data_IF_590537166813
#
_entry.id   IF_590537166813
#
_cell.length_a   1.000
_cell.length_b   1.000
_cell.length_c   1.000
_cell.angle_alpha   90.00
_cell.angle_beta   90.00
_cell.angle_gamma   90.00
#
_symmetry.space_group_name_H-M   'P 1'
#
loop_
_entity.id
_entity.type
_entity.pdbx_description
1 polymer ?
#
# COMPACT_ATOMS: atom_id res chain seq x y z
N UNK A 1 6.55 2.25 -65.17
CA UNK A 1 6.56 1.09 -64.11
C UNK A 1 7.28 0.83 -63.51
N UNK A 2 7.93 1.73 -62.73
CA UNK A 2 8.75 1.80 -61.26
C UNK A 2 9.08 0.84 -60.85
N UNK A 3 9.96 -0.32 -60.82
CA UNK A 3 10.28 -1.82 -60.15
C UNK A 3 10.79 -0.98 -58.76
N UNK A 4 10.43 -1.48 -57.44
CA UNK A 4 10.90 -1.24 -56.41
C UNK A 4 11.66 -2.26 -55.96
N UNK A 5 13.14 -2.38 -55.95
CA UNK A 5 13.79 -2.91 -55.61
C UNK A 5 13.72 -3.57 -53.32
N UNK A 6 13.81 -4.97 -53.45
CA UNK A 6 13.41 -5.09 -51.97
C UNK A 6 14.69 -5.13 -51.79
N UNK A 7 16.14 -5.21 -52.21
CA UNK A 7 17.40 -5.42 -51.55
C UNK A 7 17.69 -3.77 -50.75
N UNK A 8 16.85 -2.87 -51.28
CA UNK A 8 17.39 -1.75 -50.14
C UNK A 8 16.86 -1.27 -48.90
N UNK A 9 16.37 -2.36 -47.98
CA UNK A 9 15.84 -2.14 -46.92
C UNK A 9 17.09 -2.11 -46.10
N UNK A 10 17.98 -1.57 -45.89
CA UNK A 10 18.78 -1.69 -45.24
C UNK A 10 18.45 -2.22 -43.30
N UNK A 11 18.38 -2.86 -43.20
CA UNK A 11 17.96 -3.31 -41.46
C UNK A 11 19.09 -1.83 -40.65
N UNK A 12 18.07 -1.65 -40.11
CA UNK A 12 18.41 -0.06 -38.95
C UNK A 12 19.17 -1.12 -37.97
N UNK A 13 20.42 -1.42 -37.42
CA UNK A 13 20.53 -1.75 -36.27
C UNK A 13 19.78 -0.91 -34.76
N UNK A 14 18.83 -1.46 -34.32
CA UNK A 14 18.15 -1.16 -33.38
C UNK A 14 19.65 -0.94 -32.27
N UNK A 15 19.68 -0.28 -32.38
CA UNK A 15 20.54 0.26 -31.02
C UNK A 15 19.92 0.05 -29.51
N UNK A 16 20.59 -1.25 -29.23
CA UNK A 16 20.01 -1.79 -27.85
C UNK A 16 19.69 -0.42 -26.29
N UNK A 17 18.84 -0.24 -26.11
CA UNK A 17 18.48 0.35 -25.34
C UNK A 17 19.82 1.24 -24.37
N UNK A 18 21.02 1.42 -24.00
CA UNK A 18 21.97 1.63 -23.49
C UNK A 18 20.69 2.10 -21.74
N UNK A 19 20.97 1.25 -20.67
CA UNK A 19 20.12 1.34 -19.73
C UNK A 19 21.14 2.68 -18.91
N UNK A 20 20.47 3.71 -19.03
CA UNK A 20 20.79 5.18 -18.24
C UNK A 20 21.14 4.61 -16.96
N UNK A 21 21.89 4.61 -16.21
CA UNK A 21 22.75 4.55 -14.86
C UNK A 21 21.53 5.51 -14.03
N UNK A 22 21.01 4.84 -13.05
CA UNK A 22 19.54 5.93 -12.50
C UNK A 22 20.29 6.74 -11.43
N UNK A 23 20.51 7.88 -11.34
CA UNK A 23 21.16 8.92 -10.11
C UNK A 23 21.19 8.00 -9.00
N UNK A 24 21.85 8.48 -8.01
CA UNK A 24 21.90 7.64 -6.59
C UNK A 24 20.97 7.88 -5.73
N UNK A 25 19.88 9.73 -6.29
CA UNK A 25 18.57 9.84 -5.14
C UNK A 25 17.33 9.12 -5.74
N UNK A 26 17.12 8.18 -7.14
CA UNK A 26 16.59 7.31 -7.17
C UNK A 26 16.50 5.73 -6.90
N UNK A 27 17.78 5.39 -5.99
CA UNK A 27 18.27 4.44 -5.52
C UNK A 27 17.67 3.85 -4.31
N UNK A 28 16.69 2.74 -3.52
CA UNK A 28 15.94 2.73 -2.86
C UNK A 28 16.45 1.44 -2.15
N UNK A 29 16.87 1.14 -1.28
CA UNK A 29 17.05 0.15 -0.49
C UNK A 29 15.96 -0.86 -0.60
N UNK A 30 16.00 -1.96 -0.93
CA UNK A 30 15.00 -2.83 -0.71
C UNK A 30 14.85 -3.05 0.83
N UNK A 31 13.45 -3.11 1.56
CA UNK A 31 13.71 -3.46 2.42
C UNK A 31 13.80 -5.01 2.97
N UNK A 32 15.03 -5.00 3.83
CA UNK A 32 15.14 -6.45 4.15
C UNK A 32 15.51 -6.15 5.71
N UNK A 33 15.19 -7.31 6.16
CA UNK A 33 16.19 -7.23 7.51
C UNK A 33 14.94 -8.22 8.39
N UNK A 34 15.07 -9.05 9.87
CA UNK A 34 14.82 -9.26 10.96
C UNK A 34 13.28 -8.73 11.48
N UNK A 35 13.02 -7.35 11.42
CA UNK A 35 12.25 -6.39 11.64
C UNK A 35 11.30 -6.63 10.69
N UNK A 36 11.74 -6.02 9.73
CA UNK A 36 11.24 -5.78 8.69
C UNK A 36 10.00 -6.97 8.10
N UNK A 37 10.38 -8.18 8.06
CA UNK A 37 9.53 -9.80 8.43
C UNK A 37 9.40 -9.82 9.41
N UNK A 38 9.32 -9.46 10.77
CA UNK A 38 8.99 -9.57 11.75
C UNK A 38 7.44 -9.32 11.87
N UNK A 39 7.28 -7.43 10.92
CA UNK A 39 6.54 -6.72 11.28
C UNK A 39 5.20 -7.27 9.93
N UNK A 40 5.54 -7.53 9.01
CA UNK A 40 5.11 -8.32 7.97
C UNK A 40 4.33 -9.36 8.35
N UNK A 41 4.91 -10.68 8.89
CA UNK A 41 3.73 -11.29 9.85
C UNK A 41 3.81 -11.46 10.47
N UNK A 42 3.34 -10.16 11.40
CA UNK A 42 2.74 -9.58 12.05
C UNK A 42 1.02 -9.29 11.38
N UNK A 43 1.39 -8.28 10.30
CA UNK A 43 0.23 -7.63 9.52
C UNK A 43 -0.71 -8.77 8.82
N UNK A 44 -0.06 -10.46 8.52
CA UNK A 44 -0.17 -11.11 8.30
C UNK A 44 -1.55 -12.27 8.92
N UNK A 45 -0.31 -12.34 10.51
CA UNK A 45 -1.04 -13.17 11.21
C UNK A 45 -2.87 -12.58 11.51
N UNK A 46 -2.42 -10.81 11.55
CA UNK A 46 -3.78 -9.84 11.97
C UNK A 46 -5.05 -9.98 11.36
N UNK A 47 -4.65 -10.41 9.83
CA UNK A 47 -5.16 -10.46 8.79
C UNK A 47 -5.61 -8.59 8.55
N UNK A 48 -4.20 -8.00 8.58
CA UNK A 48 -4.79 -6.71 8.58
C UNK A 48 -3.80 -6.11 7.05
N UNK A 49 -4.26 -4.97 6.26
CA UNK A 49 -4.10 -4.45 5.07
C UNK A 49 -3.32 -3.48 5.10
N UNK A 50 -1.92 -3.39 4.60
CA UNK A 50 -1.19 -1.56 4.54
C UNK A 50 -1.36 -1.40 3.05
N UNK A 51 -1.01 -0.22 2.55
CA UNK A 51 -1.69 0.42 1.41
C UNK A 51 0.33 0.60 1.04
N UNK A 52 1.40 0.43 1.96
CA UNK A 52 3.16 -0.41 2.42
C UNK A 52 2.89 -1.40 0.99
N UNK A 53 2.19 -2.30 1.39
CA UNK A 53 2.30 -3.44 0.54
C UNK A 53 1.52 -3.70 -0.23
N UNK A 54 0.27 -3.70 0.06
CA UNK A 54 -0.54 -3.01 -1.87
C UNK A 54 -0.13 -2.16 -2.61
N UNK A 55 0.01 -1.04 -3.05
CA UNK A 55 0.70 -0.25 -3.12
C UNK A 55 1.95 -0.62 -3.34
N UNK A 56 3.12 -1.74 -3.41
CA UNK A 56 4.63 -1.82 -3.26
C UNK A 56 5.21 -0.52 -3.54
N UNK A 57 5.10 -0.34 -2.11
CA UNK A 57 5.50 1.26 -1.89
C UNK A 57 7.22 1.12 -1.96
N UNK A 58 8.28 1.54 -2.62
CA UNK A 58 9.60 1.72 -2.10
C UNK A 58 10.09 2.29 -1.23
N UNK A 59 9.44 2.81 -0.21
CA UNK A 59 9.65 3.61 0.73
C UNK A 59 9.34 2.67 2.62
N UNK A 60 8.85 1.79 2.22
CA UNK A 60 7.96 1.25 3.22
C UNK A 60 8.88 0.66 4.28
N UNK A 61 10.26 0.38 4.26
CA UNK A 61 11.93 0.25 5.29
C UNK A 61 12.15 0.96 5.48
N UNK A 62 11.89 1.69 5.60
CA UNK A 62 12.22 3.71 6.06
C UNK A 62 11.00 3.82 6.66
N UNK A 63 9.96 4.17 6.61
CA UNK A 63 8.86 4.59 6.80
C UNK A 63 8.31 3.52 8.05
N UNK A 64 8.63 2.07 8.13
CA UNK A 64 7.87 0.79 9.38
C UNK A 64 9.72 1.70 10.20
N UNK A 65 10.54 1.40 9.53
CA UNK A 65 12.04 1.94 10.59
C UNK A 65 11.67 3.26 11.41
N UNK A 66 10.71 4.17 11.14
CA UNK A 66 11.07 5.92 11.23
C UNK A 66 9.29 5.17 12.23
N UNK A 67 8.67 4.57 12.31
CA UNK A 67 7.08 3.86 13.63
C UNK A 67 5.91 5.10 12.51
N UNK A 68 6.39 4.62 11.43
CA UNK A 68 4.90 5.06 10.63
C UNK A 68 4.33 4.55 9.60
N UNK A 69 2.80 3.93 9.55
CA UNK A 69 2.73 3.31 8.72
C UNK A 69 1.25 3.49 8.28
N UNK A 70 0.69 2.82 6.78
CA UNK A 70 -0.74 3.53 6.63
C UNK A 70 -1.15 2.00 6.56
N UNK A 71 -2.17 2.31 7.11
CA UNK A 71 -3.27 1.09 6.98
C UNK A 71 -4.23 1.16 5.89
N UNK A 72 -4.72 0.06 5.38
CA UNK A 72 -6.10 -0.18 4.43
C UNK A 72 -7.32 -0.54 5.06
N UNK A 73 -7.99 -0.58 5.48
CA UNK A 73 -9.18 -1.18 6.20
C UNK A 73 -10.54 -1.06 4.90
N UNK A 74 -10.76 -1.66 5.79
CA UNK A 74 -12.29 -2.28 5.33
C UNK A 74 -12.08 -3.51 4.22
N UNK A 75 -10.67 -4.46 4.14
CA UNK A 75 -10.63 -5.26 3.88
C UNK A 75 -9.35 -4.95 2.72
N UNK A 76 -9.34 -5.59 1.19
CA UNK A 76 -8.11 -5.57 0.43
C UNK A 76 -8.46 -5.36 -1.17
N UNK A 77 -9.86 -5.45 -1.06
CA UNK A 77 -10.50 -5.26 -2.70
C UNK A 77 -12.16 -4.01 -2.34
N UNK A 78 -11.59 -2.94 -3.53
CA UNK A 78 -12.33 -1.77 -3.56
C UNK A 78 -13.46 -2.27 -4.59
N UNK A 79 -14.57 -1.00 -4.10
CA UNK A 79 -15.66 -1.14 -5.36
C UNK A 79 -15.42 -0.71 -6.72
N UNK A 80 -14.06 0.63 -6.58
CA UNK A 80 -13.58 1.47 -7.96
C UNK A 80 -12.57 1.24 -8.02
N UNK A 81 -12.47 1.57 -9.86
CA UNK A 81 -11.18 1.09 -9.83
C UNK A 81 -10.31 2.26 -10.96
N UNK A 82 -10.03 3.04 -9.81
CA UNK A 82 -8.81 4.53 -10.39
C UNK A 82 -7.69 3.45 -10.86
N UNK A 83 -7.17 4.53 -12.54
CA UNK A 83 -6.70 4.32 -13.08
C UNK A 83 -5.03 4.35 -12.23
N UNK A 84 -4.64 5.19 -11.46
CA UNK A 84 -2.95 5.25 -10.69
C UNK A 84 -3.18 4.15 -9.45
N UNK A 85 -4.10 3.74 -9.25
CA UNK A 85 -4.42 2.88 -7.83
C UNK A 85 -3.99 0.69 -8.06
N UNK A 86 -3.40 0.46 -7.73
CA UNK A 86 -2.64 -0.92 -7.18
C UNK A 86 -4.08 -1.47 -6.37
N UNK A 87 -4.68 -1.45 -5.62
CA UNK A 87 -5.68 -1.96 -5.28
C UNK A 87 -6.98 -2.71 -5.67
N UNK A 88 -6.66 -4.11 -5.46
CA UNK A 88 -7.25 -4.95 -6.71
C UNK A 88 -9.24 -4.40 -6.27
N UNK A 89 -9.37 -4.56 -7.69
CA UNK A 89 -11.24 -3.68 -7.71
C UNK A 89 -12.14 -5.31 -7.51
N UNK A 90 -12.93 -5.16 -7.65
CA UNK A 90 -14.59 -6.25 -7.27
C UNK A 90 -15.17 -6.23 -5.68
N UNK A 91 -15.89 -6.94 -5.61
CA UNK A 91 -16.99 -7.07 -4.63
C UNK A 91 -16.30 -7.61 -3.32
N UNK A 92 -16.05 -6.74 -2.70
CA UNK A 92 -15.85 -6.70 -1.08
C UNK A 92 -16.08 -7.85 -0.52
N UNK A 93 -15.68 -8.57 0.59
CA UNK A 93 -16.23 -9.77 1.49
C UNK A 93 -16.80 -8.11 2.30
N UNK A 94 -17.87 -9.45 3.37
CA UNK A 94 -18.40 -8.46 4.74
C UNK A 94 -17.54 -7.96 5.42
N UNK A 95 -18.43 -6.57 6.36
CA UNK A 95 -17.24 -5.97 6.62
C UNK A 95 -17.00 -6.55 8.32
N UNK A 96 -15.56 -6.66 8.56
CA UNK A 96 -15.16 -6.85 10.00
C UNK A 96 -15.31 -6.40 10.98
N UNK A 97 -15.91 -6.48 11.92
CA UNK A 97 -16.55 -5.71 13.17
C UNK A 97 -14.84 -5.64 14.40
N UNK A 98 -13.92 -6.91 14.05
CA UNK A 98 -12.72 -6.97 15.02
C UNK A 98 -11.39 -6.27 14.34
N UNK A 99 -11.66 -5.78 12.98
CA UNK A 99 -10.42 -5.32 12.24
C UNK A 99 -9.89 -3.90 13.20
N UNK A 100 -10.69 -2.95 13.59
CA UNK A 100 -10.17 -2.25 14.35
C UNK A 100 -9.59 -2.14 15.58
N UNK A 101 -10.15 -3.40 16.14
CA UNK A 101 -9.28 -3.89 17.57
C UNK A 101 -8.17 -4.33 17.20
N UNK A 102 -7.71 -4.87 15.89
CA UNK A 102 -6.65 -5.95 15.85
C UNK A 102 -5.71 -4.54 14.99
N UNK A 103 -6.17 -3.65 14.60
CA UNK A 103 -5.16 -2.85 13.97
C UNK A 103 -4.48 -1.88 15.09
N UNK A 104 -5.36 -1.46 15.97
CA UNK A 104 -4.69 -0.90 17.27
C UNK A 104 -3.85 -1.87 18.17
N UNK A 105 -4.00 -3.04 18.52
CA UNK A 105 -2.97 -3.94 18.59
C UNK A 105 -1.82 -3.64 17.74
N UNK A 106 -2.12 -4.08 16.41
CA UNK A 106 -0.78 -3.70 15.45
C UNK A 106 0.22 -2.59 15.52
N UNK A 107 -0.71 -1.39 15.71
CA UNK A 107 -0.07 -0.22 15.98
C UNK A 107 0.91 0.38 17.20
N UNK A 108 0.35 -0.46 18.54
CA UNK A 108 0.82 -0.70 19.47
C UNK A 108 2.03 -2.06 19.07
N UNK A 109 2.41 -2.63 18.86
CA UNK A 109 3.02 -4.00 18.92
C UNK A 109 4.28 -3.73 17.50
N UNK A 110 3.83 -2.75 16.46
CA UNK A 110 4.72 -1.76 15.94
C UNK A 110 5.75 -0.51 16.95
N UNK A 111 4.77 -0.23 17.72
CA UNK A 111 5.24 1.31 18.62
C UNK A 111 5.70 2.11 17.55
N UNK A 112 3.94 2.30 16.76
CA UNK A 112 3.81 3.45 15.67
C UNK A 112 4.02 5.15 16.40
N UNK A 113 5.17 5.62 16.20
CA UNK A 113 4.36 7.20 16.24
C UNK A 113 3.68 7.49 15.55
N UNK A 114 3.18 7.30 14.55
CA UNK A 114 2.35 8.03 13.20
C UNK A 114 1.88 6.85 12.45
N UNK A 115 0.12 7.01 12.24
CA UNK A 115 -0.46 5.92 12.06
C UNK A 115 -1.21 6.84 10.63
N UNK A 116 -1.45 6.31 9.94
CA UNK A 116 -2.25 6.85 8.45
C UNK A 116 -3.20 5.88 8.50
N UNK A 117 -4.61 6.03 8.56
CA UNK A 117 -5.69 5.35 8.30
C UNK A 117 -6.69 5.65 6.93
N UNK A 118 -6.38 4.49 5.97
CA UNK A 118 -7.42 4.94 4.76
C UNK A 118 -8.30 3.66 4.10
N UNK A 119 -8.93 3.69 3.50
CA UNK A 119 -10.16 2.93 3.17
C UNK A 119 -9.83 2.15 2.21
N UNK A 120 -10.17 0.80 0.98
CA UNK A 120 -10.75 0.59 0.09
C UNK A 120 -12.44 1.25 0.09
N UNK A 121 -13.12 1.26 -1.13
CA UNK A 121 -14.09 2.45 -0.94
C UNK A 121 -15.17 0.90 -1.24
N UNK A 122 -16.60 1.43 -0.66
CA UNK A 122 -17.19 0.62 -0.66
C UNK A 122 -18.87 1.12 -0.74
N UNK A 123 -19.56 1.35 -1.87
CA UNK A 123 -19.97 2.22 -2.61
C UNK A 123 -21.14 1.17 -2.19
N UNK A 124 -21.67 0.59 -1.74
CA UNK A 124 -22.76 -0.95 -1.10
C UNK A 124 -23.07 0.15 0.06
N UNK A 125 -22.29 0.74 0.74
CA UNK A 125 -22.43 1.45 1.96
C UNK A 125 -22.99 3.02 2.36
N UNK A 126 -23.87 3.28 2.67
CA UNK A 126 -24.18 4.61 2.53
C UNK A 126 -23.70 5.68 3.26
N UNK A 127 -23.09 4.71 4.79
CA UNK A 127 -22.46 5.59 5.61
C UNK A 127 -20.65 5.72 5.26
N UNK A 128 -20.13 5.50 4.21
CA UNK A 128 -19.25 5.39 3.64
C UNK A 128 -18.20 4.06 4.56
N UNK A 129 -18.12 3.71 5.49
CA UNK A 129 -17.05 3.25 5.99
C UNK A 129 -17.06 3.61 7.64
N UNK A 130 -17.83 4.99 7.99
CA UNK A 130 -17.53 5.97 8.73
C UNK A 130 -17.05 5.38 10.13
N UNK A 131 -18.49 4.40 10.21
CA UNK A 131 -18.22 3.61 12.02
C UNK A 131 -17.07 3.30 12.29
N UNK A 132 -16.29 2.37 11.08
CA UNK A 132 -15.14 1.32 11.37
C UNK A 132 -13.88 2.66 11.36
N UNK A 133 -14.08 3.52 10.21
CA UNK A 133 -13.08 5.03 10.84
C UNK A 133 -12.89 5.10 12.31
N UNK A 134 -14.05 5.45 12.34
CA UNK A 134 -14.82 6.18 14.15
C UNK A 134 -13.79 4.86 15.07
N UNK A 135 -14.27 3.73 14.96
CA UNK A 135 -13.80 2.66 15.92
C UNK A 135 -12.29 2.17 15.81
N UNK A 136 -11.83 2.28 14.71
CA UNK A 136 -9.99 2.38 14.50
C UNK A 136 -9.35 3.60 15.39
N UNK A 137 -9.85 4.49 15.10
CA UNK A 137 -9.33 6.18 15.78
C UNK A 137 -9.48 5.96 17.09
N UNK A 138 -10.84 5.27 17.83
CA UNK A 138 -11.14 5.43 19.51
C UNK A 138 -10.02 4.27 19.89
N UNK A 139 -9.60 3.17 19.11
CA UNK A 139 -8.78 1.87 19.65
C UNK A 139 -7.25 2.26 19.35
N UNK A 140 -7.05 2.65 18.20
CA UNK A 140 -5.69 3.27 18.71
C UNK A 140 -5.26 4.05 19.75
N UNK A 141 -6.30 5.25 19.68
CA UNK A 141 -6.11 6.19 21.38
C UNK A 141 -5.72 5.25 22.67
N UNK A 142 -7.09 4.27 22.57
CA UNK A 142 -7.16 3.71 24.12
C UNK A 142 -5.65 2.97 24.19
N UNK A 143 -5.44 2.30 23.28
CA UNK A 143 -4.03 1.32 22.93
C UNK A 143 -2.27 1.91 22.71
N UNK A 144 -2.83 2.86 22.17
CA UNK A 144 -1.23 3.57 21.69
C UNK A 144 -1.70 5.04 21.63
N UNK A 145 -1.75 5.53 22.76
CA UNK A 145 -2.15 7.31 23.03
C UNK A 145 -1.36 7.95 22.48
N UNK A 146 -0.26 7.87 22.64
CA UNK A 146 1.35 8.68 22.30
C UNK A 146 1.09 9.04 20.46
N UNK A 147 0.32 7.77 19.73
CA UNK A 147 0.47 7.71 18.21
C UNK A 147 -0.24 9.08 17.60
N UNK A 148 0.46 9.66 17.07
CA UNK A 148 -0.81 10.58 16.03
C UNK A 148 -1.23 9.90 14.80
N UNK A 149 -2.72 10.08 14.82
CA UNK A 149 -3.58 9.96 14.03
C UNK A 149 -3.83 10.56 13.03
N UNK A 150 -3.71 10.18 11.46
CA UNK A 150 -4.11 10.76 10.12
C UNK A 150 -4.89 9.81 10.02
N UNK A 151 -5.97 10.64 9.17
CA UNK A 151 -7.23 9.83 8.28
C UNK A 151 -7.14 10.24 6.84
N UNK A 152 -6.98 9.84 5.72
CA UNK A 152 -7.29 9.74 4.52
C UNK A 152 -8.42 9.31 3.90
N UNK A 153 -9.22 10.16 3.28
CA UNK A 153 -10.83 9.46 2.80
C UNK A 153 -10.93 10.21 1.48
#
# INVERSE_FOLDING_TARGET
>A
MTTINLNDITTSEEATPQRRNRPDWLKVRLPSGENYDRLKTLMRSKALHTVCEEARCPNIGECWGRGTATFLIMGDICTRSCAFCDIKTGRPSPLDWQEPQRLAEAVRAMNLRHVVITSVNRDERKDGGAPIFAACIAKVRELQPGCSIEVLI
#
